data_IF_930293626771
#
_entry.id   IF_930293626771
#
_cell.length_a   1.000
_cell.length_b   1.000
_cell.length_c   1.000
_cell.angle_alpha   90.00
_cell.angle_beta   90.00
_cell.angle_gamma   90.00
#
_symmetry.space_group_name_H-M   'P 1'
#
loop_
_entity.id
_entity.type
_entity.pdbx_description
1 polymer ?
#
# COMPACT_ATOMS: atom_id res chain seq x y z
N UNK A 1 17.65 -7.24 0.07
CA UNK A 1 16.64 -7.24 1.01
C UNK A 1 15.09 -6.65 0.68
N UNK A 2 14.24 -7.80 1.41
CA UNK A 2 13.04 -7.44 0.93
C UNK A 2 12.38 -6.20 0.95
N UNK A 3 12.92 -5.05 1.71
CA UNK A 3 12.84 -3.66 1.83
C UNK A 3 12.61 -3.12 0.31
N UNK A 4 14.24 -3.36 0.06
CA UNK A 4 14.80 -2.82 -1.06
C UNK A 4 14.30 -3.35 -2.38
N UNK A 5 13.50 -4.52 -2.71
CA UNK A 5 12.59 -5.24 -3.61
C UNK A 5 11.68 -4.54 -3.24
N UNK A 6 11.08 -4.44 -2.14
CA UNK A 6 9.93 -3.12 -2.12
C UNK A 6 9.98 -1.54 -2.48
N UNK A 7 11.14 -1.18 -3.30
CA UNK A 7 11.80 0.26 -2.99
C UNK A 7 11.48 0.70 -2.13
N UNK A 8 12.24 0.63 -0.97
CA UNK A 8 11.73 0.98 0.93
C UNK A 8 10.48 1.42 1.01
N UNK A 9 9.00 0.75 0.36
CA UNK A 9 8.10 1.21 0.97
C UNK A 9 7.28 0.22 1.41
N UNK A 10 6.57 0.81 2.57
CA UNK A 10 5.34 -0.13 2.94
C UNK A 10 4.28 -0.50 1.99
N UNK A 11 4.51 -2.40 1.75
CA UNK A 11 3.39 -3.11 0.81
C UNK A 11 2.13 -2.35 0.82
N UNK A 12 1.50 -1.82 2.13
CA UNK A 12 0.04 -1.66 1.76
C UNK A 12 -0.25 -0.19 1.24
N UNK A 13 -0.06 0.52 2.01
CA UNK A 13 0.16 2.21 2.18
C UNK A 13 0.81 2.58 1.26
N UNK A 14 2.22 2.09 0.78
CA UNK A 14 3.30 2.80 0.23
C UNK A 14 3.64 4.25 0.95
N UNK A 15 3.65 4.34 2.21
CA UNK A 15 4.76 5.19 2.51
C UNK A 15 6.00 4.82 3.01
N UNK A 16 7.04 5.63 2.71
CA UNK A 16 8.30 5.31 2.80
C UNK A 16 8.59 4.13 3.83
N UNK A 17 9.54 3.60 4.35
CA UNK A 17 10.06 3.28 5.52
C UNK A 17 11.87 3.33 5.23
N UNK A 18 12.05 4.08 6.32
CA UNK A 18 13.35 4.76 6.81
C UNK A 18 14.33 3.52 6.48
N UNK A 19 15.36 3.46 5.83
CA UNK A 19 16.61 2.44 5.08
C UNK A 19 17.23 1.85 7.05
N UNK A 20 16.89 2.46 7.74
CA UNK A 20 17.21 1.68 9.51
C UNK A 20 16.58 0.83 9.44
N UNK A 21 15.19 0.91 9.24
CA UNK A 21 14.07 0.21 9.69
C UNK A 21 13.30 -0.02 10.74
N UNK A 22 13.42 1.35 11.77
CA UNK A 22 13.08 1.13 12.42
C UNK A 22 11.67 1.49 13.08
N UNK A 23 10.92 1.90 12.17
CA UNK A 23 9.46 2.22 11.98
C UNK A 23 8.61 1.37 11.40
N UNK A 24 9.14 0.22 10.73
CA UNK A 24 8.42 -0.89 10.27
C UNK A 24 8.60 -2.36 10.80
N UNK A 25 8.13 -3.09 10.48
CA UNK A 25 7.49 -4.66 10.56
C UNK A 25 7.93 -5.13 9.31
N UNK A 26 8.83 -6.56 9.54
CA UNK A 26 8.13 -7.70 8.68
C UNK A 26 6.42 -8.13 8.86
N UNK A 27 5.55 -8.64 8.38
CA UNK A 27 4.43 -8.87 8.20
C UNK A 27 4.59 -10.32 7.59
N UNK A 28 3.75 -11.03 8.21
CA UNK A 28 3.21 -12.59 7.62
C UNK A 28 1.78 -12.16 6.69
N UNK A 29 1.75 -12.00 5.42
CA UNK A 29 0.58 -11.41 4.80
C UNK A 29 -0.60 -12.75 5.39
N UNK A 30 -0.45 -14.03 5.35
CA UNK A 30 -1.01 -14.68 6.10
C UNK A 30 -0.25 -14.60 7.50
N UNK A 31 -1.27 -14.33 8.52
CA UNK A 31 -0.76 -13.87 10.24
C UNK A 31 -0.13 -15.36 10.35
N UNK A 32 0.91 -15.89 11.22
CA UNK A 32 1.14 -16.60 11.57
C UNK A 32 0.31 -17.96 12.81
N UNK A 33 -0.33 -16.59 13.39
CA UNK A 33 -1.23 -17.20 13.99
C UNK A 33 -2.74 -17.86 13.77
N UNK A 34 -2.79 -17.88 12.12
CA UNK A 34 -3.81 -18.29 11.68
C UNK A 34 -3.38 -19.93 10.45
N UNK A 35 -1.66 -19.43 10.23
CA UNK A 35 -1.12 -20.21 8.91
C UNK A 35 -0.32 -20.21 9.37
N UNK A 36 0.29 -20.90 10.35
CA UNK A 36 1.43 -21.43 11.25
C UNK A 36 2.96 -22.13 10.15
N UNK A 37 2.08 -22.96 9.18
CA UNK A 37 2.63 -23.66 7.91
C UNK A 37 3.39 -22.50 7.12
N UNK A 38 3.17 -21.01 6.96
CA UNK A 38 3.34 -20.47 6.29
C UNK A 38 4.45 -19.39 6.33
N UNK A 39 5.31 -19.46 7.70
CA UNK A 39 5.96 -18.57 8.54
C UNK A 39 6.92 -18.17 8.47
N UNK A 40 7.51 -19.29 7.17
CA UNK A 40 8.97 -19.17 6.59
C UNK A 40 9.14 -19.17 5.21
N UNK A 41 7.37 -19.24 4.46
CA UNK A 41 7.34 -18.71 2.78
C UNK A 41 7.52 -17.25 2.53
N UNK A 42 8.71 -17.43 1.70
CA UNK A 42 9.01 -15.79 1.28
C UNK A 42 7.92 -15.16 0.83
N UNK A 43 6.96 -15.54 0.00
CA UNK A 43 5.83 -14.70 -0.70
C UNK A 43 4.88 -14.46 0.35
N UNK A 44 5.03 -14.96 1.83
CA UNK A 44 3.87 -14.75 2.98
C UNK A 44 4.66 -13.69 3.53
N UNK A 45 6.03 -12.87 3.24
CA UNK A 45 6.72 -11.97 4.17
C UNK A 45 6.68 -10.80 3.20
N UNK A 46 6.12 -9.51 4.12
CA UNK A 46 6.39 -8.49 3.20
C UNK A 46 6.74 -7.37 4.48
N UNK A 47 7.54 -6.27 3.92
CA UNK A 47 7.74 -5.25 4.74
C UNK A 47 6.43 -4.39 5.07
N UNK A 48 6.17 -3.70 6.19
CA UNK A 48 4.85 -2.82 6.53
C UNK A 48 5.51 -2.07 7.46
N UNK A 49 5.02 -0.67 7.38
CA UNK A 49 5.01 0.07 8.46
C UNK A 49 4.37 -0.05 9.89
N UNK A 50 5.04 0.16 10.92
CA UNK A 50 4.56 -0.07 12.07
C UNK A 50 3.32 0.76 12.60
N UNK A 51 2.64 1.29 12.00
CA UNK A 51 1.43 2.56 12.24
C UNK A 51 0.40 1.00 13.03
N UNK A 52 -0.23 1.65 14.14
CA UNK A 52 -1.20 0.97 15.03
C UNK A 52 -2.51 0.68 14.12
N UNK A 53 -3.00 2.14 13.60
CA UNK A 53 -4.50 2.10 13.15
C UNK A 53 -4.46 1.75 11.69
N UNK A 54 -3.81 1.46 10.45
CA UNK A 54 -3.20 0.85 9.61
C UNK A 54 -2.61 -0.63 9.61
N UNK A 55 -2.65 -0.67 7.94
CA UNK A 55 -1.01 -1.94 7.51
C UNK A 55 -1.71 -2.88 8.10
N UNK A 56 -0.34 -3.74 8.82
CA UNK A 56 -0.54 -4.84 9.00
C UNK A 56 -0.78 -5.12 10.59
N UNK A 57 -0.67 -3.95 11.19
CA UNK A 57 -1.36 -3.99 12.95
C UNK A 57 -2.52 -4.43 12.63
N UNK A 58 -3.38 -3.42 11.84
CA UNK A 58 -4.61 -2.94 11.62
C UNK A 58 -5.08 -4.42 11.04
N UNK A 59 -4.81 -4.63 9.91
CA UNK A 59 -5.10 -6.00 9.26
C UNK A 59 -5.08 -7.49 10.65
N UNK A 60 -4.02 -7.59 11.16
CA UNK A 60 -3.87 -8.75 12.35
C UNK A 60 -5.05 -8.19 13.45
N UNK A 61 -5.50 -7.08 13.58
CA UNK A 61 -6.69 -7.19 14.97
C UNK A 61 -7.55 -7.20 14.44
N UNK A 62 -8.06 -6.81 12.94
CA UNK A 62 -9.44 -6.85 12.39
C UNK A 62 -9.69 -8.66 11.52
N UNK A 63 -8.29 -8.71 11.00
CA UNK A 63 -8.89 -10.56 10.59
C UNK A 63 -8.94 -11.56 11.54
N UNK A 64 -9.86 -12.53 11.59
CA UNK A 64 -10.24 -13.72 12.40
C UNK A 64 -10.30 -14.99 11.62
N UNK A 65 -10.29 -14.71 10.53
CA UNK A 65 -10.37 -16.33 9.83
C UNK A 65 -9.59 -16.96 8.93
N UNK A 66 -9.72 -17.94 8.68
CA UNK A 66 -8.58 -18.28 7.38
C UNK A 66 -8.99 -17.79 5.64
N UNK A 67 -10.17 -17.83 5.97
CA UNK A 67 -11.41 -18.00 4.74
C UNK A 67 -11.06 -16.09 4.49
N UNK A 68 -11.21 -15.27 5.48
CA UNK A 68 -10.94 -13.89 5.14
C UNK A 68 -9.85 -13.50 4.09
N UNK A 69 -8.71 -14.33 3.98
CA UNK A 69 -7.64 -13.45 3.35
C UNK A 69 -7.49 -14.11 1.79
N UNK A 70 -8.35 -14.80 1.29
CA UNK A 70 -8.96 -14.92 -0.22
C UNK A 70 -9.28 -13.55 -0.49
N UNK A 71 -10.22 -12.93 0.27
CA UNK A 71 -10.80 -11.40 0.22
C UNK A 71 -9.63 -10.09 0.07
N UNK A 72 -8.41 -10.64 0.55
CA UNK A 72 -7.55 -8.96 0.27
C UNK A 72 -6.35 -10.02 -0.40
N UNK A 73 -6.66 -8.45 -1.98
CA UNK A 73 -5.39 -8.55 -2.87
C UNK A 73 -3.93 -8.95 -2.43
N UNK A 74 -3.52 -9.79 -2.29
CA UNK A 74 -1.25 -9.91 -2.13
C UNK A 74 -0.75 -9.52 -3.35
N UNK A 75 -0.52 -8.53 -3.12
CA UNK A 75 0.59 -7.50 -3.76
C UNK A 75 1.58 -8.31 -4.27
N UNK A 76 2.09 -9.42 -3.66
CA UNK A 76 3.00 -10.13 -4.24
C UNK A 76 2.42 -10.98 -5.26
N UNK A 77 1.64 -11.23 -5.73
CA UNK A 77 1.44 -12.67 -6.77
C UNK A 77 0.22 -11.72 -7.49
N UNK A 78 -0.65 -10.64 -6.97
CA UNK A 78 -1.87 -9.94 -7.65
C UNK A 78 -1.32 -8.50 -7.98
N UNK A 79 -1.98 -7.80 -9.77
CA UNK A 79 -1.59 -6.79 -9.60
C UNK A 79 -3.15 -5.54 -8.77
N UNK A 80 -2.06 -4.81 -8.09
CA UNK A 80 -2.70 -3.85 -7.56
C UNK A 80 -4.11 -3.26 -8.34
N UNK A 81 -3.51 -2.64 -9.75
CA UNK A 81 -4.07 -2.15 -10.50
C UNK A 81 -5.88 -2.79 -10.92
N UNK A 82 -5.12 -4.08 -10.69
CA UNK A 82 -7.03 -4.77 -11.29
C UNK A 82 -8.24 -4.56 -9.93
N UNK A 83 -7.76 -3.80 -8.93
CA UNK A 83 -8.85 -4.05 -7.92
C UNK A 83 -8.58 -2.62 -7.44
N UNK A 84 -7.45 -1.57 -7.84
CA UNK A 84 -8.26 0.17 -6.99
C UNK A 84 -7.76 0.82 -8.24
N UNK A 85 -9.07 1.97 -7.90
CA UNK A 85 -8.23 3.25 -8.85
C UNK A 85 -8.32 4.37 -7.61
N UNK A 86 -7.31 5.54 -8.66
CA UNK A 86 -7.33 6.42 -7.63
C UNK A 86 -7.83 7.51 -8.13
N UNK A 87 -7.83 8.69 -7.18
CA UNK A 87 -8.78 9.97 -7.43
C UNK A 87 -7.74 10.93 -7.03
N UNK A 88 -7.86 12.30 -8.02
CA UNK A 88 -7.13 13.54 -6.78
C UNK A 88 -7.47 13.82 -6.12
N UNK A 89 -8.64 13.22 -5.42
CA UNK A 89 -8.45 13.65 -3.75
C UNK A 89 -7.62 13.10 -2.95
N UNK A 90 -6.92 12.32 -3.02
CA UNK A 90 -6.04 11.68 -2.64
C UNK A 90 -6.27 9.75 -2.08
N UNK A 91 -7.93 10.00 -2.29
CA UNK A 91 -8.53 8.79 -2.40
C UNK A 91 -8.16 7.38 -3.06
N UNK A 92 -8.04 6.41 -2.32
CA UNK A 92 -7.97 5.18 -3.19
C UNK A 92 -9.74 4.68 -2.76
N UNK A 93 -10.39 3.86 -4.36
CA UNK A 93 -11.63 3.27 -4.53
C UNK A 93 -11.01 1.80 -5.32
N UNK A 94 -12.47 1.27 -4.67
CA UNK A 94 -12.12 0.00 -4.92
C UNK A 94 -13.10 -0.19 -5.93
N UNK A 95 -12.82 -0.93 -7.09
CA UNK A 95 -12.93 -1.32 -8.28
C UNK A 95 -13.92 -3.05 -8.25
N UNK A 96 -13.56 -3.92 -6.83
CA UNK A 96 -14.45 -4.81 -6.79
C UNK A 96 -14.51 -5.12 -5.37
N UNK A 97 -15.00 -6.25 -4.64
CA UNK A 97 -14.91 -6.94 -3.68
C UNK A 97 -13.99 -6.98 -2.85
N UNK A 98 -13.04 -7.45 -3.87
CA UNK A 98 -11.70 -7.77 -3.01
C UNK A 98 -10.93 -6.44 -2.68
N UNK A 99 -11.02 -6.00 -3.40
CA UNK A 99 -10.53 -4.40 -3.24
C UNK A 99 -11.22 -3.54 -2.67
N UNK A 100 -12.39 -3.51 -2.22
CA UNK A 100 -13.13 -3.02 -1.20
C UNK A 100 -12.80 -3.79 0.56
N UNK A 101 -12.80 -5.26 0.51
CA UNK A 101 -12.15 -5.63 1.51
C UNK A 101 -10.83 -5.04 2.13
N UNK A 102 -10.12 -4.89 1.17
CA UNK A 102 -8.35 -5.16 1.50
C UNK A 102 -8.26 -3.53 1.74
N UNK A 103 -9.02 -2.68 1.09
CA UNK A 103 -8.83 -1.32 1.68
C UNK A 103 -9.15 -1.42 3.03
N UNK A 104 -10.46 -1.61 3.03
CA UNK A 104 -11.00 -1.95 5.14
C UNK A 104 -10.05 -2.51 6.01
N UNK A 105 -9.74 -4.03 5.67
CA UNK A 105 -8.97 -4.50 6.60
C UNK A 105 -7.59 -4.00 6.97
N UNK A 106 -6.97 -3.30 5.89
CA UNK A 106 -5.86 -2.11 5.96
C UNK A 106 -5.81 -0.73 6.34
N UNK A 107 -6.87 -0.47 6.62
CA UNK A 107 -7.43 0.90 6.73
C UNK A 107 -6.64 2.00 5.62
N UNK A 108 -6.72 1.76 4.71
CA UNK A 108 -6.25 2.22 3.44
C UNK A 108 -6.71 3.69 3.21
N UNK A 109 -7.77 4.44 3.58
CA UNK A 109 -8.57 5.55 3.86
C UNK A 109 -8.32 6.06 4.90
N UNK A 110 -7.42 5.68 5.86
CA UNK A 110 -7.11 6.38 7.15
C UNK A 110 -6.87 8.50 6.81
N UNK A 111 -7.41 8.85 7.21
CA UNK A 111 -7.42 10.66 6.93
C UNK A 111 -6.33 11.10 6.67
N UNK A 112 -4.82 10.29 7.53
CA UNK A 112 -3.92 11.18 6.84
C UNK A 112 -3.20 10.69 5.90
N UNK A 113 -3.41 9.28 5.56
CA UNK A 113 -3.16 8.63 4.18
C UNK A 113 -3.32 9.05 2.77
N UNK A 114 -5.39 9.88 3.00
CA UNK A 114 -5.76 10.24 1.81
C UNK A 114 -5.05 11.64 2.34
N UNK A 115 -4.74 12.94 3.09
CA UNK A 115 -4.13 14.37 3.11
C UNK A 115 -2.79 14.32 2.26
N UNK A 116 -2.02 12.97 3.19
CA UNK A 116 -0.52 13.10 1.93
C UNK A 116 -1.01 12.76 0.79
N UNK A 117 -1.66 11.91 0.09
CA UNK A 117 -2.01 11.71 -0.93
C UNK A 117 -2.49 12.82 -1.89
N UNK A 118 -3.07 13.65 -1.22
CA UNK A 118 -3.89 14.55 -1.89
C UNK A 118 -2.67 15.72 -2.09
N UNK A 119 -2.08 16.21 -1.25
CA UNK A 119 -0.98 17.20 -1.36
C UNK A 119 0.20 16.58 -2.24
N UNK A 120 0.22 15.37 -2.45
CA UNK A 120 1.16 14.85 -3.43
C UNK A 120 0.66 15.44 -4.82
N UNK A 121 -1.14 14.89 -5.19
CA UNK A 121 -2.00 15.25 -6.10
C UNK A 121 -2.16 17.00 -6.30
N UNK A 122 -1.98 17.61 -5.62
CA UNK A 122 -1.49 18.92 -5.48
C UNK A 122 -0.45 19.27 -6.36
N UNK A 123 0.66 19.08 -5.91
CA UNK A 123 2.14 19.12 -6.68
C UNK A 123 2.16 18.79 -7.82
N UNK A 124 1.84 17.49 -8.12
CA UNK A 124 2.02 17.12 -9.49
C UNK A 124 1.48 17.86 -10.66
N UNK A 125 0.40 18.37 -10.18
CA UNK A 125 -0.14 19.59 -10.93
C UNK A 125 0.64 20.39 -12.00
N UNK A 126 1.29 20.56 -10.84
CA UNK A 126 2.50 22.04 -11.36
C UNK A 126 4.05 21.14 -11.92
N UNK A 127 4.14 20.13 -11.92
CA UNK A 127 5.64 19.64 -12.13
C UNK A 127 5.41 18.46 -13.77
N UNK A 128 5.84 18.84 -14.68
CA UNK A 128 6.71 18.13 -15.75
C UNK A 128 7.68 17.37 -16.06
N UNK A 129 7.82 15.79 -15.29
CA UNK A 129 8.70 15.52 -15.07
C UNK A 129 9.16 13.73 -15.53
N UNK A 130 9.95 13.03 -15.92
CA UNK A 130 9.29 11.71 -15.63
C UNK A 130 9.37 11.18 -14.64
N UNK A 131 8.55 10.25 -14.67
CA UNK A 131 8.09 8.99 -13.12
C UNK A 131 9.10 8.96 -12.16
N UNK A 132 10.39 8.69 -12.83
CA UNK A 132 11.14 8.24 -12.20
C UNK A 132 12.24 9.62 -11.43
N UNK A 133 12.10 10.71 -12.41
CA UNK A 133 12.33 12.03 -11.11
C UNK A 133 11.06 12.26 -10.44
N UNK A 134 9.82 11.79 -10.86
CA UNK A 134 9.03 12.02 -9.47
C UNK A 134 9.28 11.70 -8.41
N UNK A 135 9.29 10.07 -8.60
CA UNK A 135 9.77 9.21 -7.13
C UNK A 135 10.85 9.71 -6.28
N UNK A 136 12.09 10.20 -7.05
CA UNK A 136 12.90 10.99 -6.32
C UNK A 136 12.43 12.61 -5.64
N UNK A 137 11.55 13.14 -5.80
CA UNK A 137 11.07 14.02 -5.30
C UNK A 137 9.80 13.46 -4.02
N UNK A 138 8.86 12.43 -4.53
CA UNK A 138 8.21 12.18 -3.72
C UNK A 138 8.31 10.69 -3.93
N UNK A 139 8.96 10.23 -2.76
CA UNK A 139 9.05 8.46 -2.21
C UNK A 139 8.09 7.64 -1.79
N UNK A 140 6.95 8.78 -1.73
CA UNK A 140 5.95 7.78 -1.40
C UNK A 140 4.48 7.56 -2.27
N UNK A 141 4.03 6.35 -2.59
CA UNK A 141 2.59 6.34 -2.92
C UNK A 141 3.19 6.10 -4.61
N UNK A 142 3.88 5.39 -4.39
CA UNK A 142 4.47 4.80 -6.12
C UNK A 142 2.81 4.70 -7.51
N UNK A 143 2.27 3.45 -6.42
CA UNK A 143 1.46 2.90 -7.19
C UNK A 143 0.33 3.99 -7.38
N UNK A 144 -0.41 4.89 -6.56
CA UNK A 144 -0.88 6.67 -6.59
C UNK A 144 -0.48 7.56 -7.84
N UNK A 145 0.85 7.67 -7.72
CA UNK A 145 1.40 8.51 -8.38
C UNK A 145 1.41 8.43 -9.89
N UNK A 146 1.71 6.95 -9.95
CA UNK A 146 1.78 6.24 -11.76
C UNK A 146 -0.06 6.53 -12.50
N UNK A 147 -0.53 6.18 -11.44
CA UNK A 147 -2.11 6.21 -11.71
C UNK A 147 -2.34 7.44 -12.13
N UNK A 148 -2.52 8.38 -11.46
CA UNK A 148 -3.10 9.89 -11.41
C UNK A 148 -2.40 11.00 -12.16
N UNK A 149 -1.15 10.82 -12.38
CA UNK A 149 0.16 11.90 -13.02
C UNK A 149 -0.56 11.81 -14.39
N UNK A 150 -0.76 10.91 -15.16
CA UNK A 150 -1.41 10.94 -16.13
C UNK A 150 -2.80 11.28 -16.60
N UNK A 151 -3.47 11.43 -15.63
CA UNK A 151 -4.50 11.55 -15.45
C UNK A 151 -4.52 13.14 -15.52
N UNK A 152 -3.48 13.43 -14.84
CA UNK A 152 -3.45 14.87 -14.27
C UNK A 152 -2.75 16.20 -15.78
N UNK A 153 -2.44 15.45 -16.56
CA UNK A 153 -1.80 16.03 -17.84
C UNK A 153 -3.12 16.44 -18.71
N UNK A 154 -4.22 15.64 -18.47
CA UNK A 154 -5.34 15.18 -19.79
C UNK A 154 -6.21 16.49 -19.18
N UNK A 155 -5.87 17.17 -17.73
CA UNK A 155 -7.01 18.09 -17.67
C UNK A 155 -6.64 19.82 -18.15
#
# INVERSE_FOLDING_TARGET
MLLEEQSLLCAYCEKEIDADSKNSNIDHFKTRNLFPELSLEYSNLLVSCNTKERCSNFKDTHIKTRKEYENIVNPTIENPNDFFDYLPTGEIIAKNHKGQFTIDIFNLKDKSLNECRLEVAESLKYIDLSLDEIYDIFPDYHSFIENIYPKLKEL
#
